data_IF_824867273717
#
_entry.id   IF_824867273717
#
_cell.length_a   1.000
_cell.length_b   1.000
_cell.length_c   1.000
_cell.angle_alpha   90.00
_cell.angle_beta   90.00
_cell.angle_gamma   90.00
#
_symmetry.space_group_name_H-M   'P 1'
#
loop_
_entity.id
_entity.type
_entity.pdbx_description
1 polymer ?
#
# COMPACT_ATOMS: atom_id res chain seq x y z
N UNK A 1 10.45 -13.42 -17.89
CA UNK A 1 9.25 -12.56 -17.23
C UNK A 1 9.08 -11.19 -17.69
N UNK A 2 8.10 -10.49 -18.34
CA UNK A 2 7.89 -9.30 -18.71
C UNK A 2 8.64 -8.37 -18.25
N UNK A 3 9.62 -7.82 -18.36
CA UNK A 3 10.28 -6.52 -17.99
C UNK A 3 9.18 -4.85 -18.99
N UNK A 4 8.34 -4.37 -17.69
CA UNK A 4 8.62 -3.39 -17.54
C UNK A 4 9.24 -2.61 -17.83
N UNK A 5 9.00 -1.23 -18.58
CA UNK A 5 10.04 -0.18 -18.27
C UNK A 5 10.39 0.36 -17.11
N UNK A 6 11.59 0.50 -16.55
CA UNK A 6 11.80 0.83 -15.38
C UNK A 6 11.41 2.21 -15.04
N UNK A 7 11.30 3.18 -16.38
CA UNK A 7 10.37 4.58 -16.39
C UNK A 7 9.69 4.60 -16.58
N UNK A 8 8.20 5.08 -16.52
CA UNK A 8 6.90 5.26 -16.72
C UNK A 8 6.40 6.39 -16.25
N UNK A 9 5.40 6.93 -16.81
CA UNK A 9 4.64 7.78 -16.94
C UNK A 9 3.38 7.92 -16.36
N UNK A 10 2.88 8.12 -15.15
CA UNK A 10 2.16 7.44 -14.35
C UNK A 10 0.42 7.98 -14.82
N UNK A 11 0.18 8.94 -14.82
CA UNK A 11 -0.87 9.30 -15.46
C UNK A 11 -1.39 8.59 -16.66
N UNK A 12 -0.66 8.58 -17.75
CA UNK A 12 -0.68 7.53 -18.73
C UNK A 12 -0.96 6.28 -19.07
N UNK A 13 -0.15 5.72 -18.01
CA UNK A 13 -0.34 4.21 -17.34
C UNK A 13 -1.41 4.06 -16.82
N UNK A 14 -2.02 4.93 -16.01
CA UNK A 14 -3.30 5.00 -15.43
C UNK A 14 -3.76 5.34 -16.53
N UNK A 15 -4.44 5.87 -17.61
CA UNK A 15 -5.35 5.87 -18.56
C UNK A 15 -5.20 4.87 -19.71
N UNK A 16 -4.21 3.98 -19.72
CA UNK A 16 -4.06 2.86 -20.65
C UNK A 16 -4.66 1.97 -20.14
N UNK A 17 -4.34 1.94 -18.50
CA UNK A 17 -4.89 0.92 -17.71
C UNK A 17 -6.49 0.84 -16.81
N UNK A 18 -7.11 2.09 -17.18
CA UNK A 18 -8.86 2.57 -16.74
C UNK A 18 -9.39 1.41 -16.42
N UNK A 19 -9.24 -0.02 -17.32
CA UNK A 19 -10.45 -1.20 -17.50
C UNK A 19 -9.85 -2.40 -15.82
N UNK A 20 -8.49 -2.20 -15.57
CA UNK A 20 -8.63 -2.49 -14.70
C UNK A 20 -8.58 -2.07 -13.03
N UNK A 21 -8.65 -0.72 -13.05
CA UNK A 21 -9.51 0.03 -11.67
C UNK A 21 -11.09 -0.59 -11.56
N UNK A 22 -11.84 -1.46 -12.73
CA UNK A 22 -13.57 -1.29 -12.63
C UNK A 22 -13.51 -3.12 -11.96
N UNK A 23 -14.38 -3.19 -10.91
CA UNK A 23 -15.26 -4.49 -11.10
C UNK A 23 -15.01 -5.61 -12.79
N UNK A 24 -14.64 -7.18 -12.15
CA UNK A 24 -14.19 -7.69 -11.00
C UNK A 24 -12.87 -7.20 -10.53
N UNK A 25 -11.70 -6.47 -11.45
CA UNK A 25 -10.06 -6.96 -10.52
C UNK A 25 -9.93 -5.65 -9.73
N UNK A 26 -10.50 -3.98 -10.19
CA UNK A 26 -10.36 -2.87 -9.23
C UNK A 26 -8.79 -2.78 -8.81
N UNK A 27 -7.63 -3.64 -9.27
CA UNK A 27 -6.45 -3.16 -9.24
C UNK A 27 -5.52 -3.80 -10.56
N UNK A 28 -4.49 -2.75 -10.40
CA UNK A 28 -3.11 -3.32 -11.15
C UNK A 28 -1.77 -3.05 -10.91
N UNK A 29 -1.00 -3.82 -10.28
CA UNK A 29 0.36 -3.57 -10.23
C UNK A 29 1.23 -2.66 -11.58
N UNK A 30 1.95 -1.79 -11.14
CA UNK A 30 2.91 -1.15 -12.14
C UNK A 30 3.97 -1.84 -12.52
N UNK A 31 4.81 -2.21 -10.67
CA UNK A 31 6.08 -2.87 -10.64
C UNK A 31 5.53 -3.86 -9.43
N UNK A 32 6.33 -4.83 -10.02
CA UNK A 32 5.93 -6.72 -8.99
C UNK A 32 7.90 -6.92 -8.67
N UNK A 33 8.31 -6.48 -7.54
CA UNK A 33 9.91 -6.28 -7.87
C UNK A 33 9.98 -6.60 -6.25
N UNK A 34 11.25 -5.95 -5.56
CA UNK A 34 11.36 -5.86 -3.74
C UNK A 34 10.38 -4.81 -3.21
N UNK A 35 9.89 -3.84 -4.23
CA UNK A 35 8.95 -2.63 -3.84
C UNK A 35 7.73 -3.64 -4.91
N UNK A 36 6.18 -3.85 -4.29
CA UNK A 36 5.32 -3.65 -4.74
C UNK A 36 4.53 -2.91 -5.07
N UNK A 37 4.29 -1.91 -6.49
CA UNK A 37 3.36 -1.19 -6.73
C UNK A 37 2.39 -1.08 -7.61
N UNK A 38 0.95 -0.72 -7.05
CA UNK A 38 -0.01 -1.01 -7.81
C UNK A 38 -0.96 0.19 -7.69
N UNK A 39 -2.15 0.68 -8.64
CA UNK A 39 -3.31 1.43 -8.39
C UNK A 39 -4.38 0.61 -8.46
N UNK A 40 -4.98 1.22 -7.34
CA UNK A 40 -6.31 0.13 -7.13
C UNK A 40 -7.87 1.48 -7.21
N UNK A 41 -8.99 0.56 -7.85
CA UNK A 41 -9.80 1.69 -7.97
C UNK A 41 -11.25 0.76 -7.44
N UNK A 42 -12.13 1.38 -7.47
CA UNK A 42 -13.56 0.46 -7.47
C UNK A 42 -14.72 0.82 -8.21
N UNK A 43 -16.43 0.32 -7.74
CA UNK A 43 -16.35 0.29 -6.64
C UNK A 43 -15.60 -1.40 -6.20
N UNK A 44 -15.15 -1.25 -4.61
CA UNK A 44 -15.01 -2.65 -3.86
C UNK A 44 -15.16 -2.31 -2.43
N UNK A 45 -15.79 -3.09 -2.13
CA UNK A 45 -16.11 -3.16 -0.43
C UNK A 45 -16.47 -4.45 0.03
N UNK A 46 -15.59 -4.58 1.13
CA UNK A 46 -15.00 -6.20 1.40
C UNK A 46 -15.35 -6.26 2.91
N UNK A 47 -15.48 -7.16 3.73
CA UNK A 47 -15.50 -7.71 4.96
C UNK A 47 -13.99 -8.36 5.53
N UNK A 48 -13.65 -8.91 4.87
CA UNK A 48 -11.97 -9.35 5.18
C UNK A 48 -11.19 -7.93 5.89
N UNK A 49 -10.38 -8.47 6.57
CA UNK A 49 -9.44 -7.73 7.45
C UNK A 49 -8.22 -8.45 6.74
N UNK A 50 -7.45 -7.84 5.96
CA UNK A 50 -5.71 -8.33 5.69
C UNK A 50 -4.66 -7.92 6.75
N UNK A 51 -3.83 -8.68 7.23
CA UNK A 51 -2.90 -8.49 8.13
C UNK A 51 -1.62 -9.12 7.58
N UNK A 52 -0.25 -8.07 7.67
CA UNK A 52 1.05 -8.47 7.36
C UNK A 52 1.76 -7.72 8.23
N UNK A 53 3.25 -8.36 7.95
CA UNK A 53 4.50 -7.72 8.31
C UNK A 53 5.31 -6.57 7.73
N UNK A 54 5.04 -6.35 6.29
CA UNK A 54 5.24 -4.72 5.88
C UNK A 54 4.74 -3.41 6.43
N UNK A 55 4.90 -2.63 5.83
CA UNK A 55 3.83 -0.86 5.86
C UNK A 55 3.20 -1.32 4.36
N UNK A 56 2.58 -0.49 4.54
CA UNK A 56 1.23 0.12 3.13
C UNK A 56 1.29 1.49 3.20
N UNK A 57 1.79 2.56 2.20
CA UNK A 57 1.55 3.31 1.90
C UNK A 57 0.65 3.58 0.62
N UNK A 58 -0.83 4.35 1.29
CA UNK A 58 -1.64 4.34 0.66
C UNK A 58 -1.81 6.45 0.24
N UNK A 59 -1.72 6.52 -1.16
CA UNK A 59 -2.44 8.36 -1.67
C UNK A 59 -3.35 7.68 -2.67
N UNK A 60 -4.35 8.96 -2.45
CA UNK A 60 -5.20 9.10 -3.58
C UNK A 60 -5.33 9.78 -4.52
N UNK A 61 -5.38 9.50 -5.99
CA UNK A 61 -5.05 10.41 -6.93
C UNK A 61 -6.41 11.09 -7.29
N UNK A 62 -7.25 10.04 -7.48
CA UNK A 62 -8.75 10.47 -7.86
C UNK A 62 -9.67 9.93 -6.76
N UNK A 63 -10.74 10.81 -5.95
CA UNK A 63 -11.65 9.89 -5.29
C UNK A 63 -11.31 9.85 -4.16
N UNK A 64 -12.49 9.51 -2.73
CA UNK A 64 -11.92 9.11 -1.41
C UNK A 64 -11.86 7.92 -1.52
N UNK A 65 -11.33 7.45 0.12
CA UNK A 65 -11.38 5.87 0.37
C UNK A 65 -11.73 5.77 1.75
N UNK A 66 -12.24 4.47 2.62
CA UNK A 66 -12.23 4.16 4.29
C UNK A 66 -11.32 3.56 4.35
N UNK A 67 -10.44 3.70 4.90
CA UNK A 67 -9.63 1.77 5.21
C UNK A 67 -9.80 1.92 6.86
N UNK A 68 -10.69 0.71 6.95
CA UNK A 68 -11.39 0.64 8.04
C UNK A 68 -9.86 -0.14 8.83
N UNK A 69 -9.69 0.14 9.84
CA UNK A 69 -8.39 -0.47 10.81
C UNK A 69 -9.33 -1.18 12.43
N UNK A 70 -8.42 -2.08 12.96
CA UNK A 70 -8.48 -2.30 14.13
C UNK A 70 -7.30 -1.92 14.78
N UNK A 71 -7.79 -0.51 15.60
CA UNK A 71 -6.88 0.15 15.99
C UNK A 71 -6.86 -0.25 18.20
N UNK A 72 -6.08 -0.48 18.44
CA UNK A 72 -6.32 -1.44 19.55
C UNK A 72 -6.97 -1.86 20.39
N UNK A 73 -7.62 -2.78 19.64
CA UNK A 73 -8.80 -3.46 19.58
C UNK A 73 -10.24 -3.11 19.39
N UNK A 74 -10.11 -2.20 18.81
CA UNK A 74 -11.79 -1.31 18.09
C UNK A 74 -11.18 -1.38 16.17
N UNK A 75 -12.71 -1.27 16.40
CA UNK A 75 -12.53 -0.84 15.04
C UNK A 75 -12.61 0.57 14.47
N UNK A 76 -12.06 1.40 13.68
CA UNK A 76 -11.77 2.91 13.25
C UNK A 76 -11.78 2.90 11.64
N UNK A 77 -12.59 3.64 11.41
CA UNK A 77 -13.11 4.06 10.27
C UNK A 77 -11.97 5.27 9.85
N UNK A 78 -10.65 5.20 9.26
CA UNK A 78 -9.49 5.82 8.32
C UNK A 78 -10.48 6.45 6.80
N UNK A 79 -10.79 7.86 6.75
CA UNK A 79 -11.40 8.43 5.45
C UNK A 79 -9.73 9.19 5.22
N UNK A 80 -9.26 8.31 3.55
CA UNK A 80 -8.10 8.53 2.90
C UNK A 80 -8.87 9.44 1.88
N UNK A 81 -9.04 10.71 1.59
CA UNK A 81 -9.39 11.77 0.54
C UNK A 81 -8.38 11.79 -0.54
N UNK A 82 -9.17 12.31 -1.58
CA UNK A 82 -8.30 12.99 -3.00
C UNK A 82 -7.22 13.71 -2.67
N UNK A 83 -6.09 13.38 -3.20
CA UNK A 83 -4.82 14.29 -2.34
C UNK A 83 -4.28 13.71 -1.42
N UNK A 84 -4.87 13.17 -0.23
CA UNK A 84 -4.21 12.44 1.11
C UNK A 84 -3.09 11.62 1.05
N UNK A 85 -1.85 11.73 1.99
CA UNK A 85 -1.56 10.35 2.30
C UNK A 85 -2.08 9.78 3.66
N UNK A 86 -1.46 8.41 3.64
CA UNK A 86 -1.34 7.53 5.15
C UNK A 86 -0.80 6.93 4.91
N UNK A 87 0.50 6.24 5.99
CA UNK A 87 1.06 5.40 5.98
C UNK A 87 0.38 4.47 7.11
N UNK A 88 -0.07 2.87 6.65
CA UNK A 88 -0.30 2.12 8.03
C UNK A 88 1.08 1.48 8.68
N UNK A 89 1.07 1.68 9.73
CA UNK A 89 1.82 0.40 10.43
C UNK A 89 2.00 -0.68 10.03
N UNK A 90 3.13 -1.35 10.20
CA UNK A 90 3.09 -2.98 10.42
C UNK A 90 1.98 -3.96 11.30
N UNK A 91 1.26 -4.81 10.96
CA UNK A 91 0.53 -5.75 11.75
C UNK A 91 -0.53 -5.19 12.54
N UNK A 92 -0.88 -4.35 11.73
CA UNK A 92 -2.25 -3.45 11.89
C UNK A 92 -3.37 -4.37 11.14
N UNK A 93 -4.34 -4.66 11.75
CA UNK A 93 -5.13 -5.71 10.54
C UNK A 93 -5.84 -4.55 10.29
N UNK A 94 -6.38 -4.23 8.49
CA UNK A 94 -7.18 -3.57 8.17
C UNK A 94 -8.24 -4.12 6.68
N UNK A 95 -9.17 -3.02 6.46
CA UNK A 95 -9.87 -3.64 5.31
C UNK A 95 -10.21 -2.09 4.53
N UNK A 96 -9.63 -2.34 3.16
CA UNK A 96 -9.82 -1.01 2.18
C UNK A 96 -10.65 -0.87 1.49
N UNK A 97 -11.92 0.02 1.97
CA UNK A 97 -13.28 0.38 0.83
C UNK A 97 -13.23 1.42 0.05
N UNK A 98 -13.51 1.35 -1.21
CA UNK A 98 -13.05 1.80 -2.37
C UNK A 98 -14.57 2.26 -3.31
N UNK A 99 -15.09 3.59 -3.68
CA UNK A 99 -16.30 3.76 -4.06
C UNK A 99 -15.86 4.03 -5.35
N UNK A 100 -16.98 3.71 -6.51
CA UNK A 100 -16.93 4.19 -7.87
C UNK A 100 -16.17 5.05 -8.22
N UNK A 101 -15.51 5.31 -9.36
CA UNK A 101 -14.49 6.09 -10.27
C UNK A 101 -13.05 6.54 -9.22
N UNK A 102 -12.86 6.08 -8.30
CA UNK A 102 -11.89 6.24 -7.45
C UNK A 102 -10.37 5.38 -8.28
N UNK A 103 -9.86 6.29 -8.02
CA UNK A 103 -8.37 5.64 -8.02
C UNK A 103 -6.86 5.77 -7.33
N UNK A 104 -6.67 5.23 -6.67
CA UNK A 104 -5.42 5.15 -5.42
C UNK A 104 -4.20 4.49 -5.63
N UNK A 105 -3.30 4.60 -5.55
CA UNK A 105 -1.65 3.99 -5.36
C UNK A 105 -2.10 3.10 -3.90
N UNK A 106 -1.13 2.14 -3.79
CA UNK A 106 -0.41 1.51 -2.70
C UNK A 106 0.77 1.07 -2.94
N UNK A 107 1.12 1.36 -2.00
CA UNK A 107 2.96 0.77 -2.20
C UNK A 107 3.07 -0.15 -0.57
N UNK A 108 3.50 -1.22 -0.99
CA UNK A 108 4.22 -2.91 -0.17
C UNK A 108 5.78 -3.04 -0.40
N UNK A 109 5.64 -4.03 0.17
CA UNK A 109 7.15 -4.84 -0.07
C UNK A 109 7.07 -6.47 -0.51
N UNK A 110 7.77 -7.20 -0.91
CA UNK A 110 7.70 -8.68 -1.16
C UNK A 110 8.17 -8.64 0.56
N UNK A 111 7.41 -10.27 0.76
CA UNK A 111 7.80 -10.34 2.23
C UNK A 111 8.88 -11.23 2.24
N UNK A 112 9.73 -11.33 3.69
CA UNK A 112 10.40 -12.09 3.86
C UNK A 112 10.01 -13.52 3.64
N UNK A 113 11.04 -14.35 3.92
CA UNK A 113 10.77 -16.00 3.61
C UNK A 113 10.17 -16.46 5.15
N UNK A 114 10.40 -15.44 6.45
CA UNK A 114 10.11 -15.83 7.69
C UNK A 114 8.84 -15.06 8.08
N UNK A 115 7.84 -14.09 6.81
CA UNK A 115 6.69 -13.35 7.46
C UNK A 115 5.79 -13.99 6.98
N UNK A 116 4.63 -13.84 8.19
CA UNK A 116 3.56 -14.33 7.32
C UNK A 116 2.36 -13.20 7.31
N UNK A 117 1.54 -13.62 6.20
CA UNK A 117 -0.11 -12.93 5.98
C UNK A 117 -1.33 -13.33 6.88
N UNK A 118 -2.16 -13.03 6.95
CA UNK A 118 -3.29 -13.25 7.69
C UNK A 118 -4.67 -12.78 6.85
N UNK A 119 -5.51 -13.94 6.35
CA UNK A 119 -7.17 -12.62 5.90
C UNK A 119 -7.67 -13.24 6.69
N UNK A 120 -8.22 -12.62 7.89
CA UNK A 120 -9.35 -12.74 8.78
C UNK A 120 -10.86 -12.15 8.42
N UNK A 121 -11.76 -12.87 8.61
CA UNK A 121 -13.43 -12.10 9.03
C UNK A 121 -13.73 -12.13 10.55
N UNK A 122 -14.59 -10.81 11.02
CA UNK A 122 -15.03 -10.48 12.05
C UNK A 122 -16.18 -10.61 12.36
N UNK A 123 -17.05 -10.67 13.74
CA UNK A 123 -17.91 -11.25 13.69
C UNK A 123 -18.94 -9.81 13.74
N UNK A 124 -19.80 -9.32 12.80
CA UNK A 124 -19.96 -8.32 12.49
C UNK A 124 -19.36 -7.05 12.71
N UNK A 125 -19.70 -6.16 14.29
CA UNK A 125 -18.80 -4.94 14.53
C UNK A 125 -17.98 -5.23 15.71
N UNK A 126 -17.95 -6.84 16.40
CA UNK A 126 -17.25 -7.04 17.49
C UNK A 126 -15.49 -7.41 16.86
N UNK A 127 -14.53 -7.68 17.86
CA UNK A 127 -13.11 -7.75 17.17
C UNK A 127 -13.54 -9.45 17.62
N UNK A 128 -13.97 -10.10 18.01
CA UNK A 128 -14.40 -11.81 17.68
C UNK A 128 -13.57 -12.59 16.46
N UNK A 129 -13.25 -13.24 16.43
CA UNK A 129 -12.63 -14.00 14.84
C UNK A 129 -13.62 -15.00 14.41
N UNK A 130 -14.63 -14.64 13.44
CA UNK A 130 -15.33 -15.44 12.79
C UNK A 130 -14.80 -16.57 11.89
N UNK A 131 -13.37 -16.13 10.79
CA UNK A 131 -13.12 -17.23 10.42
C UNK A 131 -11.58 -16.40 9.92
N UNK A 132 -10.15 -17.24 9.83
CA UNK A 132 -9.14 -16.91 9.73
C UNK A 132 -8.34 -17.78 8.62
N UNK A 133 -7.12 -16.94 7.84
CA UNK A 133 -6.62 -18.11 7.40
C UNK A 133 -5.17 -17.45 7.13
N UNK A 134 -4.21 -18.05 8.08
CA UNK A 134 -2.56 -17.48 8.04
C UNK A 134 -1.81 -18.47 6.75
N UNK A 135 -1.21 -17.38 6.32
CA UNK A 135 -0.50 -18.17 4.73
C UNK A 135 0.86 -16.79 4.24
N UNK A 136 2.22 -17.58 3.95
CA UNK A 136 3.19 -17.29 2.78
C UNK A 136 2.86 -16.30 2.16
N UNK A 137 3.09 -15.04 1.74
CA UNK A 137 2.82 -14.23 0.75
C UNK A 137 3.68 -13.98 -0.53
N UNK A 138 3.15 -14.77 -1.78
CA UNK A 138 4.41 -14.53 -2.86
C UNK A 138 3.46 -13.29 -4.10
N UNK A 139 2.20 -13.28 -4.01
CA UNK A 139 1.39 -12.71 -5.32
C UNK A 139 0.12 -12.62 -4.35
N UNK A 140 -0.32 -11.66 -3.59
CA UNK A 140 -1.32 -11.33 -2.87
C UNK A 140 -2.95 -11.50 -3.23
N UNK A 141 -3.05 -11.00 -4.79
CA UNK A 141 -3.78 -11.05 -5.52
C UNK A 141 -4.46 -12.32 -6.05
N UNK A 142 -3.69 -13.41 -6.06
CA UNK A 142 -4.13 -14.19 -6.81
C UNK A 142 -4.21 -15.30 -5.60
N UNK A 143 -3.30 -15.51 -4.30
CA UNK A 143 -3.47 -15.86 -2.88
C UNK A 143 -5.09 -15.40 -2.17
N UNK A 144 -5.47 -14.60 -2.16
CA UNK A 144 -6.67 -13.98 -1.64
C UNK A 144 -8.05 -14.96 -1.88
N UNK A 145 -7.78 -15.16 -3.54
CA UNK A 145 -8.76 -15.54 -4.50
C UNK A 145 -9.60 -16.87 -3.67
N UNK A 146 -8.53 -17.84 -3.61
CA UNK A 146 -8.97 -19.17 -2.62
C UNK A 146 -9.50 -18.79 -1.04
N UNK A 147 -8.82 -18.20 -0.65
CA UNK A 147 -9.14 -17.95 1.04
C UNK A 147 -10.70 -17.39 0.75
N UNK A 148 -10.81 -16.58 -0.08
CA UNK A 148 -12.41 -15.40 0.09
C UNK A 148 -13.42 -16.85 -0.54
N UNK A 149 -12.94 -17.48 -1.43
CA UNK A 149 -14.02 -18.26 -1.72
C UNK A 149 -14.09 -19.38 -0.73
N UNK A 150 -12.81 -19.97 -0.02
CA UNK A 150 -13.10 -20.76 1.10
C UNK A 150 -14.47 -20.03 2.58
N UNK A 151 -14.11 -18.83 2.74
CA UNK A 151 -14.97 -18.40 3.66
C UNK A 151 -16.36 -18.14 2.88
N UNK A 152 -16.85 -17.64 1.81
CA UNK A 152 -17.89 -17.92 1.04
C UNK A 152 -18.73 -19.11 0.85
N UNK A 153 -17.76 -20.21 0.98
CA UNK A 153 -18.66 -21.60 1.46
C UNK A 153 -18.72 -22.09 2.14
N UNK A 154 -18.28 -21.51 3.43
CA UNK A 154 -18.09 -21.89 4.48
C UNK A 154 -19.20 -21.56 5.34
N UNK A 155 -19.75 -22.54 6.67
CA UNK A 155 -20.98 -22.42 7.69
C UNK A 155 -20.96 -20.79 8.06
N UNK A 156 -19.52 -20.63 8.39
CA UNK A 156 -19.44 -19.48 9.41
C UNK A 156 -19.65 -18.17 8.20
N UNK A 157 -19.78 -17.76 6.76
CA UNK A 157 -20.53 -16.80 6.08
C UNK A 157 -21.72 -17.15 6.39
N UNK A 158 -22.16 -17.69 6.83
CA UNK A 158 -23.98 -18.48 5.87
C UNK A 158 -24.68 -17.76 7.90
N UNK A 159 -23.99 -18.03 8.48
CA UNK A 159 -24.35 -18.25 10.08
C UNK A 159 -23.80 -16.48 10.89
N UNK A 160 -22.96 -15.81 10.09
CA UNK A 160 -22.17 -15.24 10.79
C UNK A 160 -21.74 -15.77 12.14
N UNK A 161 -21.72 -17.04 12.38
CA UNK A 161 -21.53 -17.06 14.09
C UNK A 161 -19.68 -18.02 13.57
N UNK A 162 -18.77 -18.11 14.49
CA UNK A 162 -17.52 -18.74 14.19
C UNK A 162 -18.11 -20.28 14.66
N UNK A 163 -17.10 -21.20 13.99
CA UNK A 163 -17.52 -22.75 14.16
C UNK A 163 -16.87 -22.98 15.31
N UNK A 164 -17.36 -23.83 16.23
CA UNK A 164 -17.45 -24.11 18.10
C UNK A 164 -16.06 -25.26 17.43
N UNK A 165 -15.88 -26.16 16.68
CA UNK A 165 -14.17 -26.37 16.37
C UNK A 165 -13.24 -26.25 15.51
N UNK A 166 -13.59 -24.89 15.13
CA UNK A 166 -12.44 -24.23 14.64
C UNK A 166 -11.50 -23.52 15.50
N UNK A 167 -10.25 -24.19 15.80
CA UNK A 167 -9.03 -23.45 16.62
C UNK A 167 -8.52 -22.72 16.13
N UNK A 168 -8.48 -21.15 16.49
CA UNK A 168 -7.92 -20.42 15.90
C UNK A 168 -6.13 -20.19 16.37
N UNK A 169 -5.07 -20.40 15.47
CA UNK A 169 -3.83 -20.28 15.55
C UNK A 169 -3.16 -19.24 16.41
N UNK A 170 -2.49 -19.17 17.38
CA UNK A 170 -1.80 -18.04 17.99
C UNK A 170 -1.12 -16.87 17.16
N UNK A 171 -1.25 -16.03 16.73
CA UNK A 171 -0.80 -15.35 15.75
C UNK A 171 0.61 -15.62 16.08
N UNK A 172 1.66 -15.53 14.78
CA UNK A 172 3.19 -15.62 14.71
C UNK A 172 3.74 -14.40 14.95
N UNK A 173 2.92 -13.11 15.30
CA UNK A 173 3.27 -11.84 15.73
C UNK A 173 2.51 -11.07 16.96
N UNK A 174 2.94 -10.25 17.73
CA UNK A 174 1.64 -9.42 18.15
C UNK A 174 1.44 -8.84 17.07
N UNK A 175 -0.16 -8.55 17.54
CA UNK A 175 -0.36 -7.11 16.32
C UNK A 175 -0.51 -5.93 16.98
N UNK A 176 0.13 -5.23 15.82
CA UNK A 176 0.47 -3.32 16.64
C UNK A 176 -0.33 -2.83 17.30
N UNK A 177 -0.06 -1.98 18.42
CA UNK A 177 -0.74 -1.47 19.65
C UNK A 177 -0.54 0.27 19.24
N UNK A 178 0.07 0.61 17.90
CA UNK A 178 0.32 1.74 18.01
C UNK A 178 -0.92 3.09 17.34
N UNK A 179 -1.37 3.76 17.85
CA UNK A 179 -2.71 4.69 17.42
C UNK A 179 -2.36 4.71 15.73
N UNK A 180 -3.28 4.41 14.52
CA UNK A 180 -2.59 4.79 13.44
C UNK A 180 -2.67 6.59 13.35
N UNK A 181 -1.96 6.90 12.49
CA UNK A 181 -1.97 8.78 12.45
C UNK A 181 -2.93 9.09 11.31
N UNK A 182 -3.33 10.03 11.76
CA UNK A 182 -4.47 10.49 10.31
C UNK A 182 -3.55 11.17 9.08
N UNK A 183 -4.47 10.98 8.14
CA UNK A 183 -4.21 11.00 6.87
C UNK A 183 -4.48 12.18 6.46
N UNK A 184 -3.21 12.71 5.74
CA UNK A 184 -2.44 14.54 5.89
C UNK A 184 -2.86 15.10 4.35
N UNK A 185 -3.16 16.06 4.14
CA UNK A 185 -3.25 16.66 1.89
C UNK A 185 -2.07 16.98 1.91
N UNK A 186 -1.31 15.77 0.82
CA UNK A 186 -0.14 16.00 0.34
C UNK A 186 0.49 17.38 -0.14
N UNK A 187 -0.12 18.31 -0.70
CA UNK A 187 -0.04 19.25 -1.06
C UNK A 187 0.32 20.14 -0.62
N UNK A 188 -0.79 20.03 0.84
CA UNK A 188 -0.39 20.83 1.76
C UNK A 188 0.60 20.93 2.63
N UNK A 189 1.23 19.69 2.80
CA UNK A 189 2.62 19.95 3.32
C UNK A 189 3.64 19.44 2.57
N UNK A 190 3.51 19.88 1.28
CA UNK A 190 4.38 20.07 0.08
C UNK A 190 5.09 21.40 0.32
N UNK A 191 3.98 22.46 0.09
CA UNK A 191 3.88 23.91 0.60
C UNK A 191 4.39 24.46 1.61
N UNK A 192 4.31 23.51 2.77
CA UNK A 192 5.01 24.00 3.84
C UNK A 192 6.07 23.63 3.78
N UNK A 193 6.89 22.31 3.16
CA UNK A 193 8.02 21.78 3.66
C UNK A 193 9.19 22.55 2.38
N UNK A 194 8.21 23.41 1.32
CA UNK A 194 8.88 23.67 0.05
C UNK A 194 10.08 24.87 0.43
N UNK A 195 9.68 25.86 1.68
CA UNK A 195 11.43 26.26 1.56
C UNK A 195 12.35 25.73 2.37
N UNK A 196 11.95 24.62 2.75
CA UNK A 196 13.39 23.41 3.40
C UNK A 196 13.63 22.56 2.14
N UNK A 197 13.00 22.25 1.67
CA UNK A 197 13.20 21.85 0.17
C UNK A 197 14.26 21.94 -0.58
N UNK A 198 13.95 23.69 -0.85
CA UNK A 198 14.28 24.77 -1.77
C UNK A 198 16.27 25.02 -1.05
N UNK A 199 16.59 24.18 -0.04
CA UNK A 199 17.47 23.87 0.46
C UNK A 199 18.43 23.40 -0.26
N UNK A 200 17.85 22.16 -1.03
CA UNK A 200 18.60 20.73 -1.57
C UNK A 200 18.87 19.73 -0.29
N UNK A 201 17.74 19.96 1.04
CA UNK A 201 17.98 18.80 2.24
C UNK A 201 16.21 17.95 1.89
N UNK A 202 17.02 16.74 1.67
CA UNK A 202 15.58 15.62 1.69
C UNK A 202 14.92 15.80 3.11
N UNK A 203 13.74 15.56 3.06
CA UNK A 203 12.67 15.83 4.31
C UNK A 203 11.77 14.25 4.56
N UNK A 204 11.85 13.87 5.60
CA UNK A 204 10.87 12.86 5.90
C UNK A 204 9.96 13.21 6.05
N UNK A 205 8.71 12.34 5.15
CA UNK A 205 7.04 12.56 5.62
C UNK A 205 7.09 11.83 7.19
N UNK A 206 7.26 11.09 7.31
CA UNK A 206 6.84 9.95 8.45
C UNK A 206 8.26 9.64 9.61
N UNK A 207 9.16 9.77 9.89
CA UNK A 207 10.15 10.40 10.45
C UNK A 207 11.16 9.06 10.26
N UNK A 208 10.84 8.25 9.40
CA UNK A 208 12.49 7.72 9.53
C UNK A 208 12.95 7.40 8.06
N UNK A 209 12.14 6.67 6.68
CA UNK A 209 12.53 6.73 5.11
C UNK A 209 11.70 7.31 4.20
N UNK A 210 10.97 8.09 3.72
CA UNK A 210 10.23 8.63 2.98
C UNK A 210 10.05 10.30 2.92
N UNK A 211 11.01 10.15 1.13
CA UNK A 211 11.33 11.71 0.53
C UNK A 211 11.07 12.23 -0.78
N UNK A 212 9.94 13.10 -0.10
CA UNK A 212 8.94 14.27 -0.97
C UNK A 212 8.77 15.09 -1.53
N UNK A 213 8.37 15.52 -2.88
CA UNK A 213 9.01 16.37 -3.79
C UNK A 213 8.23 15.74 -4.87
N UNK A 214 8.03 16.58 -5.93
CA UNK A 214 7.32 17.42 -6.93
C UNK A 214 8.68 18.40 -7.89
N UNK A 215 8.63 17.65 -9.22
CA UNK A 215 9.57 17.94 -10.10
C UNK A 215 10.16 17.19 -11.51
N UNK A 216 11.13 18.14 -11.81
CA UNK A 216 12.13 17.24 -13.65
C UNK A 216 13.18 17.33 -13.33
N UNK A 217 13.89 15.69 -12.77
CA UNK A 217 15.39 15.06 -12.40
C UNK A 217 15.85 14.61 -13.39
N UNK A 218 16.89 13.99 -13.17
CA UNK A 218 17.99 12.83 -13.73
C UNK A 218 18.68 11.96 -12.86
N UNK A 219 18.34 10.86 -13.06
CA UNK A 219 18.92 9.25 -12.95
C UNK A 219 19.69 8.82 -13.56
N UNK A 220 21.24 8.31 -13.49
CA UNK A 220 21.71 7.46 -13.88
C UNK A 220 22.00 6.14 -13.25
N UNK A 221 21.96 5.18 -13.76
CA UNK A 221 21.65 4.08 -13.21
C UNK A 221 22.54 2.71 -14.04
N UNK A 222 23.71 2.33 -13.45
CA UNK A 222 24.77 1.54 -14.26
C UNK A 222 25.07 2.00 -16.30
N UNK A 223 25.42 2.98 -15.89
CA UNK A 223 25.81 3.80 -17.37
C UNK A 223 23.96 4.62 -17.65
N UNK A 224 23.33 4.01 -18.16
CA UNK A 224 21.92 4.51 -18.61
C UNK A 224 21.31 5.21 -17.59
N UNK A 225 21.09 6.50 -18.78
CA UNK A 225 20.47 7.73 -18.24
C UNK A 225 19.03 8.05 -18.15
N UNK A 226 18.31 8.30 -17.17
CA UNK A 226 16.92 8.63 -17.45
C UNK A 226 16.67 10.29 -16.78
N UNK A 227 15.62 10.38 -17.76
CA UNK A 227 15.21 11.99 -17.87
C UNK A 227 13.97 11.56 -17.17
N UNK A 228 13.64 12.52 -16.26
CA UNK A 228 12.52 12.17 -15.76
C UNK A 228 11.66 13.67 -15.52
N UNK A 229 10.51 13.76 -16.15
CA UNK A 229 9.36 14.79 -16.05
C UNK A 229 8.32 15.08 -14.98
N UNK A 230 7.33 16.08 -14.98
CA UNK A 230 6.56 15.93 -13.96
C UNK A 230 5.93 14.35 -14.10
N UNK A 231 5.15 13.77 -13.32
CA UNK A 231 4.63 12.45 -14.05
C UNK A 231 5.25 11.16 -14.29
N UNK A 232 6.62 11.43 -14.57
CA UNK A 232 7.24 10.51 -14.54
C UNK A 232 7.98 9.80 -13.64
N UNK A 233 7.64 8.00 -13.68
CA UNK A 233 8.30 7.39 -12.06
C UNK A 233 9.37 6.18 -12.79
N UNK A 234 10.45 6.10 -11.52
CA UNK A 234 11.96 5.30 -12.04
C UNK A 234 11.52 4.44 -11.05
N UNK A 235 11.83 2.67 -10.98
CA UNK A 235 11.96 1.76 -10.12
C UNK A 235 13.59 1.90 -10.38
N UNK A 236 14.33 1.76 -9.57
CA UNK A 236 15.39 1.71 -9.45
C UNK A 236 15.67 -0.04 -9.00
N UNK A 237 16.33 -0.69 -9.59
CA UNK A 237 16.22 -2.13 -9.13
C UNK A 237 17.33 -1.92 -7.80
N UNK A 238 17.12 -3.51 -7.04
CA UNK A 238 17.96 -3.24 -5.57
C UNK A 238 19.29 -3.44 -5.89
N UNK A 239 20.39 -3.41 -4.62
CA UNK A 239 21.65 -3.29 -5.19
C UNK A 239 22.61 -2.38 -6.11
N UNK A 240 21.24 -1.58 -7.00
CA UNK A 240 22.09 -1.14 -8.10
C UNK A 240 22.71 0.55 -7.55
N UNK A 241 23.80 0.71 -7.75
CA UNK A 241 24.62 2.08 -7.59
C UNK A 241 23.57 3.10 -8.54
N UNK A 242 23.31 3.89 -8.38
CA UNK A 242 22.54 5.50 -9.31
C UNK A 242 23.06 6.49 -8.76
N UNK A 243 23.21 7.12 -9.59
CA UNK A 243 23.40 8.71 -9.85
C UNK A 243 22.31 9.65 -9.69
N UNK A 244 21.49 10.82 -8.94
CA UNK A 244 20.92 11.30 -9.30
C UNK A 244 21.04 13.03 -8.90
N UNK A 245 20.57 13.59 -10.01
CA UNK A 245 20.88 15.30 -10.10
C UNK A 245 19.24 15.69 -10.67
N UNK A 246 19.25 16.52 -9.75
CA UNK A 246 17.92 17.59 -9.97
C UNK A 246 17.68 18.94 -10.25
N UNK A 247 16.82 19.37 -11.29
CA UNK A 247 17.17 20.57 -11.81
C UNK A 247 16.84 21.83 -10.33
N UNK A 248 16.81 22.86 -10.46
CA UNK A 248 16.59 24.15 -9.46
C UNK A 248 14.65 23.71 -9.80
N UNK A 249 14.06 24.25 -8.46
CA UNK A 249 12.66 23.69 -8.45
C UNK A 249 12.10 22.43 -8.49
N UNK A 250 13.12 21.77 -8.87
CA UNK A 250 12.78 20.34 -9.42
C UNK A 250 13.13 19.26 -7.56
N UNK A 251 11.93 18.36 -7.51
CA UNK A 251 11.96 17.88 -5.91
C UNK A 251 11.14 16.50 -6.85
N UNK A 252 11.43 15.65 -6.10
CA UNK A 252 10.68 13.82 -6.40
C UNK A 252 10.63 12.76 -5.57
N UNK A 253 9.46 12.33 -5.11
CA UNK A 253 8.88 11.81 -4.41
C UNK A 253 9.77 10.08 -4.50
N UNK A 254 10.54 9.31 -3.35
CA UNK A 254 11.60 8.38 -3.03
C UNK A 254 10.87 7.65 -1.78
N UNK A 255 10.97 6.17 -2.20
CA UNK A 255 9.83 5.11 -1.80
C UNK A 255 10.62 4.18 -1.47
N UNK A 256 11.40 3.85 -0.33
CA UNK A 256 11.94 2.88 0.30
C UNK A 256 11.36 1.86 1.35
N UNK A 257 11.35 0.76 1.09
CA UNK A 257 10.42 -0.70 2.19
C UNK A 257 11.96 -1.51 2.58
N UNK A 258 13.04 -1.30 3.26
CA UNK A 258 13.58 -2.12 3.48
C UNK A 258 13.55 -2.98 4.72
N UNK A 259 13.38 -4.20 4.48
CA UNK A 259 13.09 -5.38 5.53
C UNK A 259 13.86 -5.11 6.80
N UNK A 260 15.10 -4.87 6.91
CA UNK A 260 15.92 -4.46 7.59
C UNK A 260 15.97 -3.97 8.89
N UNK A 261 15.09 -3.11 7.90
CA UNK A 261 14.72 -1.33 9.05
C UNK A 261 13.39 -1.35 9.71
N UNK A 262 12.51 -2.90 9.50
CA UNK A 262 11.70 -3.28 10.19
C UNK A 262 11.73 -3.46 12.03
N UNK A 263 10.77 -2.65 12.29
CA UNK A 263 10.47 -2.40 14.07
C UNK A 263 9.79 -3.88 14.30
N UNK A 264 10.63 -4.11 15.68
CA UNK A 264 10.38 -5.18 16.36
C UNK A 264 8.52 -5.41 16.77
#
# INVERSE_FOLDING_TARGET
MSSQPPLVHVEKWIAENQNAFLPPVCNKLMHFSQVLIMFVGGPNTRKDYHIEEGEELFYQLKGDMCLKVIENGKHKDVHIKEGEMFLLPARIPHSPQRQANTVGLVVERRRLLTETDCLRYYVDNTTDILFERWFYCEDLGTQLVPIIKEFMASKQAKTGKPDPNEVFREPPFQLNTMNVMKPFSFKDWLDKQRPSLANGRPIDIFGAQFETEEGSSRVTVAEQTFNLTSGDSLLIPEQRQYQWQRNEQTVALFVVQNPERKRT
#
